data_IF_947712802840
#
_entry.id   IF_947712802840
#
_cell.length_a   1.000
_cell.length_b   1.000
_cell.length_c   1.000
_cell.angle_alpha   90.00
_cell.angle_beta   90.00
_cell.angle_gamma   90.00
#
_symmetry.space_group_name_H-M   'P 1'
#
loop_
_entity.id
_entity.type
_entity.pdbx_description
1 polymer ?
#
# COMPACT_ATOMS: atom_id res chain seq x y z
N UNK A 1 0.68 -5.38 -9.80
CA UNK A 1 1.34 -4.50 -10.44
C UNK A 1 2.04 -3.29 -10.32
N UNK A 2 3.12 -2.82 -10.68
CA UNK A 2 4.11 -1.70 -10.77
C UNK A 2 4.04 -0.94 -11.65
N UNK A 3 5.00 0.22 -11.25
CA UNK A 3 4.78 1.49 -11.68
C UNK A 3 5.33 1.46 -13.73
N UNK A 4 5.68 0.35 -13.62
CA UNK A 4 5.91 0.14 -15.11
C UNK A 4 4.57 -0.40 -16.07
N UNK A 5 3.45 -0.21 -15.35
CA UNK A 5 1.83 -0.76 -15.56
C UNK A 5 1.26 0.28 -16.31
N UNK A 6 1.16 0.00 -17.57
CA UNK A 6 0.08 1.46 -18.93
C UNK A 6 -1.41 0.73 -18.81
N UNK A 7 -1.92 -0.59 -17.93
CA UNK A 7 -3.04 -0.88 -18.08
C UNK A 7 -4.27 -0.37 -16.93
N UNK A 8 -5.29 -0.20 -17.04
CA UNK A 8 -6.42 0.15 -15.89
C UNK A 8 -6.46 -1.44 -15.04
N UNK A 9 -6.73 -1.25 -14.45
CA UNK A 9 -6.38 -2.70 -12.99
C UNK A 9 -6.46 -2.14 -11.52
N UNK A 10 -7.60 -3.34 -11.17
CA UNK A 10 -8.08 -3.19 -9.94
C UNK A 10 -7.45 -3.85 -8.71
N UNK A 11 -5.77 -4.44 -9.15
CA UNK A 11 -5.07 -5.13 -8.30
C UNK A 11 -5.34 -6.41 -8.40
N UNK A 12 -4.38 -6.35 -7.04
CA UNK A 12 -4.81 -8.05 -6.31
C UNK A 12 -5.95 -7.77 -5.59
N UNK A 13 -6.55 -7.35 -4.95
CA UNK A 13 -7.57 -7.27 -4.43
C UNK A 13 -8.80 -7.27 -5.41
N UNK A 14 -8.65 -6.65 -6.38
CA UNK A 14 -10.25 -6.50 -7.41
C UNK A 14 -9.74 -7.91 -8.17
N UNK A 15 -8.65 -8.52 -8.43
CA UNK A 15 -8.65 -9.80 -8.96
C UNK A 15 -9.41 -10.85 -7.85
N UNK A 16 -8.77 -10.70 -6.41
CA UNK A 16 -9.89 -11.72 -5.42
C UNK A 16 -11.15 -11.45 -5.67
N UNK A 17 -11.76 -10.32 -5.60
CA UNK A 17 -12.93 -10.11 -5.79
C UNK A 17 -13.60 -10.63 -7.07
N UNK A 18 -13.09 -10.54 -8.00
CA UNK A 18 -13.33 -11.18 -9.18
C UNK A 18 -13.48 -12.83 -8.89
N UNK A 19 -12.57 -13.25 -8.99
CA UNK A 19 -12.88 -14.54 -8.34
C UNK A 19 -13.26 -15.09 -7.58
N UNK A 20 -13.99 -14.57 -6.46
CA UNK A 20 -15.41 -14.35 -5.85
C UNK A 20 -16.59 -14.33 -6.27
N UNK A 21 -16.78 -13.06 -6.63
CA UNK A 21 -17.83 -12.94 -7.94
C UNK A 21 -18.28 -13.89 -9.02
N UNK A 22 -17.20 -14.77 -9.81
CA UNK A 22 -17.25 -15.60 -10.88
C UNK A 22 -17.39 -16.99 -10.29
N UNK A 23 -16.82 -17.03 -8.53
CA UNK A 23 -17.33 -18.24 -8.01
C UNK A 23 -18.58 -18.75 -7.89
N UNK A 24 -19.15 -17.53 -7.24
CA UNK A 24 -20.69 -17.19 -6.47
C UNK A 24 -21.57 -17.13 -7.75
N UNK A 25 -21.30 -16.42 -8.96
CA UNK A 25 -22.48 -15.91 -9.99
C UNK A 25 -22.16 -16.84 -11.04
N UNK A 26 -21.36 -17.79 -11.32
CA UNK A 26 -21.24 -18.95 -12.09
C UNK A 26 -21.10 -18.14 -13.63
N UNK A 27 -21.46 -19.25 -14.26
CA UNK A 27 -21.40 -18.59 -15.94
C UNK A 27 -21.96 -16.89 -16.14
N UNK A 28 -21.94 -16.02 -15.53
CA UNK A 28 -21.82 -14.39 -15.62
C UNK A 28 -21.10 -14.28 -16.02
N UNK A 29 -20.92 -13.24 -16.96
CA UNK A 29 -19.87 -12.19 -17.11
C UNK A 29 -19.59 -11.32 -16.09
N UNK A 30 -18.13 -11.20 -15.91
CA UNK A 30 -17.14 -10.17 -14.94
C UNK A 30 -18.04 -8.99 -14.86
N UNK A 31 -18.36 -8.45 -13.83
CA UNK A 31 -19.19 -7.50 -13.39
C UNK A 31 -20.30 -7.36 -13.06
N UNK A 32 -20.96 -8.83 -13.23
CA UNK A 32 -23.04 -8.73 -13.98
C UNK A 32 -22.81 -10.45 -12.39
N UNK A 33 -24.35 -10.07 -12.31
CA UNK A 33 -24.79 -11.37 -11.33
C UNK A 33 -24.90 -10.73 -10.01
N UNK A 34 -26.40 -11.58 -8.78
CA UNK A 34 -26.58 -10.85 -8.15
C UNK A 34 -25.45 -10.96 -6.67
N UNK A 35 -24.63 -11.36 -6.67
CA UNK A 35 -23.40 -11.75 -5.95
C UNK A 35 -22.32 -10.49 -5.85
N UNK A 36 -21.70 -9.95 -4.83
CA UNK A 36 -20.93 -8.81 -5.32
C UNK A 36 -20.30 -9.20 -3.74
N UNK A 37 -18.46 -9.53 -4.58
CA UNK A 37 -17.57 -9.65 -3.55
C UNK A 37 -16.50 -8.26 -3.19
N UNK A 38 -16.59 -7.60 -2.27
CA UNK A 38 -15.70 -6.21 -1.60
C UNK A 38 -14.24 -6.67 -0.55
N UNK A 39 -13.40 -6.63 -1.31
CA UNK A 39 -12.31 -6.75 -0.69
C UNK A 39 -11.05 -5.52 -0.07
N UNK A 40 -12.09 -4.65 1.09
CA UNK A 40 -11.66 -3.56 2.00
C UNK A 40 -10.38 -3.49 1.80
N UNK A 41 -10.10 -2.22 2.21
CA UNK A 41 -8.43 -2.37 2.67
C UNK A 41 -8.72 -2.13 4.36
N UNK A 42 -7.52 -2.29 5.40
CA UNK A 42 -7.39 -2.15 6.82
C UNK A 42 -6.16 -0.84 6.65
N UNK A 43 -5.09 -1.62 7.58
CA UNK A 43 -3.98 -1.25 8.55
C UNK A 43 -2.68 -1.15 7.23
N UNK A 44 -2.63 -1.03 5.66
CA UNK A 44 -1.94 -1.31 5.35
C UNK A 44 -0.66 -0.12 4.64
N UNK A 45 -0.87 0.61 5.75
CA UNK A 45 0.64 1.76 5.39
C UNK A 45 2.04 1.02 5.39
N UNK A 46 2.70 -0.05 6.01
CA UNK A 46 3.95 -0.79 6.08
C UNK A 46 3.56 -2.08 5.27
N UNK A 47 2.84 -2.78 4.69
CA UNK A 47 2.71 -3.61 4.22
C UNK A 47 2.50 -3.79 2.30
N UNK A 48 3.73 -5.04 2.34
CA UNK A 48 3.77 -5.25 0.95
C UNK A 48 3.26 -6.46 0.39
N UNK A 49 2.84 -6.14 -0.71
CA UNK A 49 2.29 -7.76 -1.46
C UNK A 49 3.46 -8.59 -2.29
N UNK A 50 4.76 -7.52 -2.64
CA UNK A 50 5.74 -8.10 -3.39
C UNK A 50 7.13 -8.77 -2.32
N UNK A 51 6.25 -10.29 -1.87
CA UNK A 51 6.87 -11.34 -0.96
C UNK A 51 8.10 -11.31 -1.11
N UNK A 52 8.81 -11.71 -1.99
CA UNK A 52 10.36 -11.81 -2.65
C UNK A 52 11.40 -10.73 -1.73
N UNK A 53 10.98 -9.47 -1.22
CA UNK A 53 11.34 -8.42 -0.57
C UNK A 53 12.62 -7.75 -1.42
N UNK A 54 12.87 -6.82 -0.92
CA UNK A 54 13.65 -5.95 -1.55
C UNK A 54 15.26 -6.40 -1.87
N UNK A 55 15.72 -6.09 -3.44
CA UNK A 55 17.03 -6.28 -4.11
C UNK A 55 17.40 -5.49 -4.59
N UNK A 56 18.26 -5.18 -5.03
CA UNK A 56 19.03 -4.38 -6.02
C UNK A 56 18.98 -5.10 -7.42
N UNK A 57 18.59 -4.23 -8.16
CA UNK A 57 18.31 -4.91 -9.85
C UNK A 57 19.01 -5.14 -10.32
N UNK A 58 20.74 -4.17 -9.92
CA UNK A 58 22.11 -4.24 -10.49
C UNK A 58 22.35 -5.63 -10.45
N UNK A 59 23.01 -6.09 -9.16
CA UNK A 59 23.59 -6.84 -8.36
C UNK A 59 22.41 -8.25 -8.20
N UNK A 60 21.85 -8.03 -7.29
CA UNK A 60 20.51 -9.25 -7.22
C UNK A 60 21.16 -9.32 -5.31
N UNK A 61 21.96 -8.81 -5.12
CA UNK A 61 21.97 -8.91 -3.68
C UNK A 61 20.80 -7.82 -2.38
N UNK A 62 20.30 -8.31 -1.77
CA UNK A 62 19.70 -7.79 -0.79
C UNK A 62 19.61 -6.36 -0.65
N UNK A 63 18.91 -4.96 -0.47
CA UNK A 63 19.06 -3.92 -0.19
C UNK A 63 19.40 -3.50 1.30
N UNK A 64 20.13 -2.53 1.28
CA UNK A 64 20.25 -1.94 2.93
C UNK A 64 18.64 -1.40 2.92
N UNK A 65 18.84 -2.16 4.43
CA UNK A 65 17.28 -2.28 4.82
C UNK A 65 17.24 -0.89 5.93
N UNK A 66 17.78 0.27 5.99
CA UNK A 66 17.51 1.56 6.76
C UNK A 66 17.12 2.46 5.76
N UNK A 67 17.62 2.52 4.96
CA UNK A 67 17.53 3.20 3.73
C UNK A 67 16.86 2.87 2.52
N UNK A 68 16.68 2.09 2.62
CA UNK A 68 16.27 1.01 1.02
C UNK A 68 17.19 1.61 -0.04
N UNK A 69 18.52 1.68 -0.36
CA UNK A 69 18.90 1.99 -1.26
C UNK A 69 19.72 0.43 -1.40
N UNK A 70 20.69 1.00 -2.92
CA UNK A 70 21.21 -0.18 -3.12
C UNK A 70 22.56 1.26 -3.72
N UNK A 71 24.30 0.90 -3.01
CA UNK A 71 25.27 1.78 -3.64
C UNK A 71 24.64 2.98 -3.11
N UNK A 72 23.60 3.29 -2.12
CA UNK A 72 23.28 4.81 -2.36
C UNK A 72 22.19 5.45 -3.10
N UNK A 73 21.86 4.47 -3.82
CA UNK A 73 20.67 5.13 -4.74
C UNK A 73 19.21 4.05 -4.39
N UNK A 74 18.44 4.61 -4.04
CA UNK A 74 16.85 4.08 -4.15
C UNK A 74 16.43 3.30 -5.24
N UNK A 75 16.46 3.86 -6.17
CA UNK A 75 16.33 4.15 -7.98
C UNK A 75 16.05 2.59 -8.15
N UNK A 76 17.39 1.59 -7.55
CA UNK A 76 17.45 0.68 -8.07
C UNK A 76 17.51 -0.29 -6.85
N UNK A 77 16.66 -0.28 -5.66
CA UNK A 77 15.82 -0.99 -4.19
C UNK A 77 14.50 -1.55 -4.52
N UNK A 78 14.72 -2.60 -5.24
CA UNK A 78 12.94 -2.80 -5.76
C UNK A 78 12.36 -3.93 -4.78
N UNK A 79 11.01 -4.45 -4.03
CA UNK A 79 10.94 -5.62 -4.37
C UNK A 79 9.96 -5.88 -4.94
N UNK A 80 9.93 -7.25 -4.81
CA UNK A 80 9.48 -8.10 -6.27
C UNK A 80 8.03 -9.11 -5.59
N UNK A 81 7.36 -9.11 -6.10
CA UNK A 81 6.17 -10.26 -6.05
C UNK A 81 6.75 -11.62 -6.28
N UNK A 82 5.64 -12.60 -6.19
CA UNK A 82 5.89 -13.88 -6.18
C UNK A 82 5.63 -14.58 -7.53
N UNK A 83 5.54 -13.73 -8.59
CA UNK A 83 5.39 -14.35 -9.97
C UNK A 83 6.15 -14.24 -10.89
N UNK A 84 6.65 -14.53 -12.19
CA UNK A 84 7.48 -14.25 -13.08
C UNK A 84 7.34 -12.70 -13.46
N UNK A 85 6.59 -12.53 -13.71
CA UNK A 85 6.00 -11.23 -13.98
C UNK A 85 4.77 -10.45 -13.28
N UNK A 86 4.53 -9.20 -13.45
CA UNK A 86 3.44 -8.13 -12.41
C UNK A 86 2.29 -8.73 -12.38
N UNK A 87 2.07 -9.34 -13.59
CA UNK A 87 0.60 -9.75 -13.81
C UNK A 87 0.57 -11.21 -12.79
N UNK A 88 1.17 -11.92 -12.77
CA UNK A 88 1.13 -13.31 -12.30
C UNK A 88 1.38 -13.26 -10.71
N UNK A 89 2.14 -11.89 -10.24
CA UNK A 89 2.12 -12.06 -8.82
C UNK A 89 0.95 -11.35 -8.42
N UNK A 90 0.54 -10.39 -9.54
CA UNK A 90 -0.94 -9.71 -8.43
C UNK A 90 -2.15 -11.06 -8.95
N UNK A 91 -1.91 -12.36 -9.76
CA UNK A 91 -3.04 -13.18 -9.48
C UNK A 91 -2.05 -13.92 -8.47
N UNK A 92 -1.69 -14.02 -7.92
CA UNK A 92 -1.28 -15.19 -6.88
C UNK A 92 -1.50 -14.60 -5.37
N UNK A 93 -1.01 -13.52 -5.60
CA UNK A 93 -1.28 -12.73 -3.99
C UNK A 93 -2.77 -12.45 -4.42
N UNK A 94 -3.68 -11.81 -5.14
CA UNK A 94 -5.39 -11.72 -5.52
C UNK A 94 -5.81 -13.26 -5.25
N UNK A 95 -5.59 -14.17 -6.01
CA UNK A 95 -5.81 -15.75 -5.50
C UNK A 95 -5.98 -16.11 -3.90
N UNK A 96 -4.66 -15.81 -2.87
CA UNK A 96 -4.44 -15.90 -1.93
C UNK A 96 -5.73 -15.18 -1.27
N UNK A 97 -5.68 -13.87 -1.34
CA UNK A 97 -6.59 -13.08 -0.48
C UNK A 97 -8.31 -14.46 -0.69
N UNK A 98 -8.15 -14.51 -2.53
CA UNK A 98 -9.64 -15.17 -2.42
C UNK A 98 -10.04 -16.20 -1.52
N UNK A 99 -9.14 -17.28 -1.87
CA UNK A 99 -9.02 -18.60 -1.02
C UNK A 99 -9.35 -18.80 0.60
N UNK A 100 -8.65 -17.46 1.32
CA UNK A 100 -8.75 -17.23 2.37
C UNK A 100 -10.36 -16.99 2.92
N UNK A 101 -10.45 -15.78 1.66
CA UNK A 101 -11.91 -14.87 1.60
C UNK A 101 -13.08 -15.95 2.02
N UNK A 102 -13.08 -16.99 0.83
CA UNK A 102 -14.28 -18.50 0.30
C UNK A 102 -14.27 -19.23 1.91
N UNK A 103 -12.82 -19.77 2.19
CA UNK A 103 -12.75 -20.23 2.98
C UNK A 103 -13.22 -19.63 4.47
N UNK A 104 -13.30 -18.50 4.92
CA UNK A 104 -13.97 -18.19 5.96
C UNK A 104 -15.87 -17.61 5.69
N UNK A 105 -15.89 -17.24 4.41
CA UNK A 105 -17.47 -17.53 3.99
C UNK A 105 -18.12 -18.65 4.38
N UNK A 106 -17.28 -20.29 3.71
CA UNK A 106 -17.96 -21.31 4.10
C UNK A 106 -18.09 -21.42 5.16
N UNK A 107 -17.29 -21.26 6.08
CA UNK A 107 -17.36 -21.55 7.60
C UNK A 107 -18.01 -20.55 8.23
N UNK A 108 -18.84 -19.87 8.57
CA UNK A 108 -18.78 -18.64 8.71
C UNK A 108 -20.49 -19.51 9.65
N UNK A 109 -20.01 -19.13 11.17
CA UNK A 109 -21.24 -20.05 11.82
C UNK A 109 -22.18 -18.97 12.67
N UNK A 110 -21.09 -17.54 13.03
CA UNK A 110 -21.81 -16.59 14.19
C UNK A 110 -22.79 -16.10 13.35
N UNK A 111 -23.96 -15.33 13.45
CA UNK A 111 -24.37 -14.47 13.35
C UNK A 111 -24.54 -13.76 14.21
N UNK A 112 -24.74 -12.34 13.48
CA UNK A 112 -24.17 -10.98 13.22
C UNK A 112 -25.71 -10.50 13.58
N UNK A 113 -25.72 -10.20 14.68
CA UNK A 113 -27.52 -9.26 15.19
C UNK A 113 -27.28 -8.15 16.18
N UNK A 114 -28.29 -6.91 16.35
CA UNK A 114 -28.04 -6.05 17.36
C UNK A 114 -28.66 -4.48 16.67
N UNK A 115 -29.04 -3.78 16.93
CA UNK A 115 -29.22 -2.00 16.48
C UNK A 115 -28.09 -1.69 15.47
N UNK A 116 -27.88 -1.19 14.44
CA UNK A 116 -26.93 -0.62 13.55
C UNK A 116 -26.81 1.18 14.68
N UNK A 117 -25.33 1.16 14.86
CA UNK A 117 -24.95 2.52 15.42
C UNK A 117 -24.00 2.99 14.33
N UNK A 118 -24.29 4.67 14.29
CA UNK A 118 -23.04 5.48 13.21
C UNK A 118 -22.71 6.69 14.54
N UNK A 119 -21.44 6.85 14.12
CA UNK A 119 -20.82 8.14 14.51
C UNK A 119 -19.73 8.65 13.08
N UNK A 120 -19.70 10.42 13.48
CA UNK A 120 -19.04 10.65 12.63
C UNK A 120 -19.07 12.28 12.85
N UNK A 121 -17.69 12.41 12.73
CA UNK A 121 -17.49 13.69 13.19
C UNK A 121 -15.97 14.56 12.10
N UNK A 122 -16.21 15.74 11.43
CA UNK A 122 -15.27 16.50 11.18
C UNK A 122 -14.11 17.25 12.16
N UNK A 123 -12.92 17.08 12.34
CA UNK A 123 -11.59 16.89 13.08
C UNK A 123 -10.74 18.04 12.08
N UNK A 124 -10.55 19.30 12.76
CA UNK A 124 -9.47 19.94 12.15
C UNK A 124 -7.81 19.46 12.60
N UNK A 125 -7.12 18.88 11.88
CA UNK A 125 -6.33 18.00 12.26
C UNK A 125 -4.83 19.01 12.27
N UNK A 126 -5.27 20.09 12.16
CA UNK A 126 -3.70 20.78 12.17
C UNK A 126 -3.60 21.29 13.78
N UNK A 127 -4.36 21.30 14.94
CA UNK A 127 -3.80 21.75 15.83
C UNK A 127 -5.01 21.04 16.95
N UNK A 128 -5.32 19.71 17.18
CA UNK A 128 -5.25 18.90 17.92
C UNK A 128 -4.39 18.25 18.92
N UNK A 129 -4.65 18.61 20.25
CA UNK A 129 -4.37 18.84 21.46
C UNK A 129 -4.60 16.77 21.78
N UNK A 130 -3.21 16.24 21.83
CA UNK A 130 -2.87 14.62 22.40
C UNK A 130 -2.58 14.62 23.70
N UNK A 131 -3.53 13.64 24.73
CA UNK A 131 -2.78 13.85 26.19
C UNK A 131 -2.09 12.52 25.80
N UNK A 132 -0.47 13.03 26.53
CA UNK A 132 0.23 11.50 25.98
C UNK A 132 0.65 10.86 27.34
N UNK A 133 0.77 11.43 28.60
CA UNK A 133 0.41 10.95 30.09
C UNK A 133 -0.40 11.82 30.91
N UNK A 134 -1.07 11.93 32.19
CA UNK A 134 -1.42 12.69 33.26
C UNK A 134 -0.51 14.00 33.31
N UNK A 135 0.81 14.20 32.71
CA UNK A 135 1.60 15.38 32.85
C UNK A 135 2.24 15.92 31.86
N UNK A 136 1.78 15.49 30.87
CA UNK A 136 2.21 16.04 29.06
C UNK A 136 1.41 15.64 27.76
N UNK A 137 1.17 16.79 27.86
CA UNK A 137 0.17 16.83 26.36
C UNK A 137 0.95 17.22 25.42
N UNK A 138 0.78 16.98 23.89
CA UNK A 138 1.45 17.70 22.36
C UNK A 138 0.01 17.88 21.43
N UNK A 139 0.63 18.67 20.88
CA UNK A 139 0.25 19.39 19.98
C UNK A 139 0.03 18.49 18.82
N UNK A 140 -0.70 18.27 17.49
CA UNK A 140 -0.70 17.64 15.99
C UNK A 140 -0.16 18.95 15.40
N UNK A 141 -0.07 19.01 13.90
CA UNK A 141 1.11 19.64 13.33
C UNK A 141 0.03 20.08 12.14
N UNK A 142 0.37 21.21 11.50
CA UNK A 142 -0.01 21.66 9.97
C UNK A 142 0.69 20.83 9.08
N UNK A 143 0.06 19.94 8.17
CA UNK A 143 0.49 18.96 7.46
C UNK A 143 1.61 19.58 6.15
N UNK A 144 2.97 18.78 6.53
CA UNK A 144 4.18 18.75 6.04
C UNK A 144 4.79 17.08 5.75
N UNK A 145 5.33 17.40 4.44
CA UNK A 145 5.95 15.86 4.51
C UNK A 145 7.87 15.93 4.44
N UNK A 146 8.42 15.05 5.05
CA UNK A 146 9.91 14.80 5.42
C UNK A 146 10.65 14.53 4.24
N UNK A 147 11.74 14.21 3.98
CA UNK A 147 12.44 14.34 2.86
C UNK A 147 12.25 12.71 2.30
N UNK A 148 12.15 11.78 3.29
CA UNK A 148 11.84 10.53 3.13
C UNK A 148 10.61 10.57 2.13
N UNK A 149 10.11 11.09 2.10
CA UNK A 149 8.67 11.34 1.57
C UNK A 149 9.19 11.26 -0.03
N UNK A 150 9.99 11.62 -0.77
CA UNK A 150 10.78 12.03 -2.49
C UNK A 150 11.40 10.56 -2.17
N UNK A 151 12.09 9.66 -1.20
CA UNK A 151 12.65 8.32 -1.67
C UNK A 151 11.40 7.34 -2.12
N UNK A 152 10.25 7.68 -2.21
CA UNK A 152 8.73 6.35 -2.41
C UNK A 152 9.14 5.12 -1.42
N UNK A 153 9.10 4.32 -1.86
CA UNK A 153 9.15 2.83 -1.26
C UNK A 153 9.91 1.62 -1.73
N UNK A 154 10.25 0.93 -1.53
CA UNK A 154 10.40 -0.55 -2.21
C UNK A 154 9.88 -0.98 -3.06
N UNK A 155 7.94 -0.89 -2.94
CA UNK A 155 7.49 -1.12 -3.82
C UNK A 155 7.53 -0.05 -5.23
N UNK A 156 8.03 1.11 -5.17
CA UNK A 156 8.05 2.14 -6.10
C UNK A 156 8.82 3.07 -5.81
N UNK A 157 9.77 3.09 -5.98
CA UNK A 157 10.95 4.13 -5.71
C UNK A 157 10.55 5.36 -5.81
N UNK A 158 11.09 6.14 -5.28
CA UNK A 158 10.97 7.85 -5.51
C UNK A 158 12.03 7.95 -6.54
N UNK A 159 12.47 9.33 -6.72
CA UNK A 159 13.28 9.95 -7.48
C UNK A 159 14.56 10.51 -6.71
N UNK A 160 15.48 11.19 -7.97
CA UNK A 160 16.47 12.34 -7.26
C UNK A 160 17.25 11.85 -6.21
N UNK A 161 17.43 10.44 -5.81
CA UNK A 161 18.97 9.50 -4.92
C UNK A 161 18.21 10.03 -3.70
N UNK A 162 16.71 10.83 -2.98
CA UNK A 162 16.41 10.97 -1.70
C UNK A 162 16.07 9.16 -1.06
N UNK A 163 16.65 9.43 0.40
CA UNK A 163 16.72 8.13 0.79
C UNK A 163 15.63 8.00 2.20
N UNK A 164 15.27 7.23 2.55
CA UNK A 164 14.17 6.03 3.09
C UNK A 164 15.40 6.85 4.52
N UNK A 165 14.67 7.09 5.93
CA UNK A 165 15.44 7.14 7.20
C UNK A 165 16.07 8.69 7.38
N UNK A 166 16.03 9.40 6.26
CA UNK A 166 16.63 10.72 6.72
C UNK A 166 15.90 11.37 7.52
N UNK A 167 16.92 11.90 8.56
CA UNK A 167 15.87 12.59 9.75
C UNK A 167 16.71 14.70 9.99
N UNK A 168 17.62 14.78 8.73
CA UNK A 168 17.76 15.83 8.80
C UNK A 168 18.25 16.01 7.31
N UNK A 169 18.17 17.77 7.10
CA UNK A 169 18.90 18.03 5.24
C UNK A 169 20.03 18.24 5.72
N UNK A 170 20.50 17.65 4.61
CA UNK A 170 22.46 17.58 4.57
C UNK A 170 22.27 18.49 3.06
N UNK A 171 22.90 19.51 3.31
CA UNK A 171 23.19 20.40 2.42
C UNK A 171 22.20 21.21 1.33
N UNK A 172 22.25 22.65 1.08
CA UNK A 172 21.13 23.17 0.28
C UNK A 172 19.90 22.95 0.19
N UNK A 173 19.09 23.88 0.92
CA UNK A 173 17.71 23.84 0.56
C UNK A 173 17.08 24.06 -0.84
N UNK A 174 15.97 23.14 -1.22
CA UNK A 174 16.26 22.82 -2.42
C UNK A 174 15.25 24.54 -2.62
N UNK A 175 15.93 25.26 -2.93
CA UNK A 175 15.35 26.45 -3.46
C UNK A 175 15.22 27.13 -4.70
N UNK A 176 14.14 26.25 -5.19
CA UNK A 176 13.92 26.78 -6.94
C UNK A 176 13.82 25.32 -7.55
N UNK A 177 13.60 23.84 -6.75
CA UNK A 177 13.42 22.88 -8.16
C UNK A 177 11.49 22.66 -7.30
N UNK A 178 10.75 23.06 -8.25
CA UNK A 178 9.33 22.86 -8.25
C UNK A 178 8.94 21.67 -8.01
N UNK A 179 7.97 21.03 -7.27
CA UNK A 179 7.63 19.31 -7.59
C UNK A 179 6.38 19.79 -9.00
N UNK A 180 7.08 19.54 -10.14
CA UNK A 180 5.89 19.50 -11.23
C UNK A 180 4.59 18.73 -10.66
N UNK A 181 3.32 19.60 -10.77
CA UNK A 181 2.13 18.82 -10.96
C UNK A 181 2.45 17.85 -11.68
N UNK A 182 2.11 16.59 -11.38
CA UNK A 182 1.71 15.92 -12.51
C UNK A 182 0.42 15.75 -11.44
N UNK A 183 -0.82 16.04 -12.38
CA UNK A 183 -2.50 15.56 -11.75
C UNK A 183 -2.67 14.80 -13.25
#
# INVERSE_FOLDING_TARGET
MNNTNYLISSDNKGYASVLFEQKMNGKSTIGKGPFVAAFAQANEGDVSPNTRGPRCIDTGLPCDANTSTCNGQNEKCIAFGPGKDMFESTKIIGHRQYEKALELFESATELISGPIGYAHQYIDMSSQTVKINETANATTCKPAMGYSFGAGTTDGPGGFNFKQGTTYAEGEALSGKSFGKSF
#
